data_IF_067565504911
#
_entry.id   IF_067565504911
#
_cell.length_a   1.000
_cell.length_b   1.000
_cell.length_c   1.000
_cell.angle_alpha   90.00
_cell.angle_beta   90.00
_cell.angle_gamma   90.00
#
_symmetry.space_group_name_H-M   'P 1'
#
loop_
_entity.id
_entity.type
_entity.pdbx_description
1 polymer ?
#
# COMPACT_ATOMS: atom_id res chain seq x y z
N UNK A 1 3.18 72.11 39.98
CA UNK A 1 2.21 72.18 39.07
C UNK A 1 2.48 70.58 38.18
N UNK A 2 1.83 69.68 38.86
CA UNK A 2 1.58 68.41 37.53
C UNK A 2 0.52 67.84 37.03
N UNK A 3 0.50 68.16 35.38
CA UNK A 3 -0.72 67.76 34.72
C UNK A 3 -0.64 65.86 34.71
N UNK A 4 -1.87 65.29 34.38
CA UNK A 4 -2.43 64.20 35.03
C UNK A 4 -3.18 63.93 33.96
N UNK A 5 -2.65 62.90 33.06
CA UNK A 5 -2.65 62.72 31.59
C UNK A 5 -4.02 61.71 31.49
N UNK A 6 -4.94 62.04 31.50
CA UNK A 6 -6.37 60.94 31.15
C UNK A 6 -6.14 60.48 30.16
N UNK A 7 -6.01 59.27 29.89
CA UNK A 7 -5.77 57.97 29.14
C UNK A 7 -6.90 58.00 29.12
N UNK A 8 -7.57 58.52 28.05
CA UNK A 8 -9.15 58.02 27.33
C UNK A 8 -9.21 56.55 27.37
N UNK A 9 -10.08 55.72 27.84
CA UNK A 9 -10.14 54.71 28.25
C UNK A 9 -10.64 53.68 27.16
N UNK A 10 -11.21 54.50 26.08
CA UNK A 10 -12.31 54.15 24.92
C UNK A 10 -11.34 53.73 23.92
N UNK A 11 -10.30 54.67 23.46
CA UNK A 11 -8.80 54.47 22.61
C UNK A 11 -8.22 52.89 23.07
N UNK A 12 -8.20 52.04 24.36
CA UNK A 12 -7.43 51.18 24.85
C UNK A 12 -8.73 49.87 24.58
N UNK A 13 -9.78 50.21 24.58
CA UNK A 13 -10.97 49.18 24.37
C UNK A 13 -10.90 48.86 23.02
N UNK A 14 -10.95 49.64 21.61
CA UNK A 14 -10.24 49.25 20.30
C UNK A 14 -9.62 48.94 19.78
N UNK A 15 -8.53 49.24 20.72
CA UNK A 15 -6.95 48.41 20.38
C UNK A 15 -7.07 47.17 20.86
N UNK A 16 -7.64 46.68 21.37
CA UNK A 16 -7.96 45.22 22.23
C UNK A 16 -8.87 44.37 21.21
N UNK A 17 -10.01 45.07 20.74
CA UNK A 17 -10.22 44.56 20.01
C UNK A 17 -9.89 44.14 18.67
N UNK A 18 -9.05 44.92 17.50
CA UNK A 18 -8.26 44.98 16.54
C UNK A 18 -7.32 43.66 17.04
N UNK A 19 -6.30 43.52 18.48
CA UNK A 19 -5.62 42.61 18.16
C UNK A 19 -6.16 41.31 18.78
N UNK A 20 -7.74 41.09 18.99
CA UNK A 20 -8.15 39.87 18.75
C UNK A 20 -8.84 39.37 17.64
N UNK A 21 -9.17 40.56 16.56
CA UNK A 21 -9.55 40.13 15.50
C UNK A 21 -8.04 39.45 14.71
N UNK A 22 -7.07 40.11 14.46
CA UNK A 22 -5.99 39.40 14.32
C UNK A 22 -5.47 37.96 14.48
N UNK A 23 -5.78 37.90 15.56
CA UNK A 23 -5.44 36.34 16.25
C UNK A 23 -6.06 35.56 15.86
N UNK A 24 -7.49 35.76 15.56
CA UNK A 24 -8.55 34.61 14.93
C UNK A 24 -8.60 34.20 13.41
N UNK A 25 -7.55 35.39 12.77
CA UNK A 25 -7.32 35.23 11.26
C UNK A 25 -6.11 34.33 11.02
N UNK A 26 -5.64 34.20 11.88
CA UNK A 26 -4.56 33.39 12.17
C UNK A 26 -4.54 31.74 12.57
N UNK A 27 -5.60 31.18 13.05
CA UNK A 27 -6.33 29.79 13.57
C UNK A 27 -6.69 29.49 12.17
N UNK A 28 -6.94 29.92 11.03
CA UNK A 28 -7.51 29.84 9.86
C UNK A 28 -6.39 29.32 8.26
N UNK A 29 -5.24 29.11 8.79
CA UNK A 29 -4.50 28.47 8.04
C UNK A 29 -4.81 27.20 7.75
N UNK A 30 -5.57 27.27 6.25
CA UNK A 30 -5.60 26.53 5.23
C UNK A 30 -5.20 25.05 5.79
N UNK A 31 -6.23 24.18 5.89
CA UNK A 31 -6.55 23.01 5.84
C UNK A 31 -6.09 22.70 4.36
N UNK A 32 -5.15 22.28 3.75
CA UNK A 32 -4.75 21.64 2.90
C UNK A 32 -5.27 20.24 2.20
N UNK A 33 -6.48 20.33 1.61
CA UNK A 33 -6.85 18.77 1.13
C UNK A 33 -6.16 18.51 0.30
N UNK A 34 -4.65 17.97 0.06
CA UNK A 34 -4.71 17.13 -0.85
C UNK A 34 -5.35 16.58 -1.39
N UNK A 35 -5.71 16.87 -2.39
CA UNK A 35 -6.36 16.25 -3.02
C UNK A 35 -5.07 15.20 -3.85
N UNK A 36 -5.36 13.54 -3.11
CA UNK A 36 -4.66 12.38 -3.33
C UNK A 36 -4.32 12.26 -4.68
N UNK A 37 -2.94 13.53 -5.18
CA UNK A 37 -2.94 12.29 -6.61
C UNK A 37 -2.99 11.14 -7.07
N UNK A 38 -3.83 10.18 -7.15
CA UNK A 38 -3.60 8.69 -7.52
C UNK A 38 -2.41 8.62 -8.53
N UNK A 39 -1.16 8.84 -7.66
CA UNK A 39 0.12 8.36 -8.54
C UNK A 39 -0.37 7.12 -9.14
N UNK A 40 -0.84 7.15 -10.25
CA UNK A 40 -0.54 5.36 -10.72
C UNK A 40 0.22 4.89 -11.20
N UNK A 41 1.50 5.31 -10.71
CA UNK A 41 2.81 4.89 -10.62
C UNK A 41 3.45 3.80 -9.41
N UNK A 42 2.06 3.88 -8.51
CA UNK A 42 2.94 3.07 -7.18
C UNK A 42 1.43 2.04 -7.26
N UNK A 43 2.02 0.74 -6.17
CA UNK A 43 1.51 -0.43 -6.11
C UNK A 43 0.51 -0.40 -4.61
N UNK A 44 0.48 1.07 -4.45
CA UNK A 44 -0.32 1.32 -3.13
C UNK A 44 -1.92 0.71 -3.62
N UNK A 45 -2.24 -0.07 -2.05
CA UNK A 45 -3.58 -0.82 -2.30
C UNK A 45 -3.77 -1.91 -1.88
N UNK A 46 -4.86 -2.61 -2.10
CA UNK A 46 -5.12 -3.89 -1.56
C UNK A 46 -5.95 -4.80 -3.07
N UNK A 47 -4.64 -5.59 -3.20
CA UNK A 47 -4.86 -6.49 -4.09
C UNK A 47 -5.69 -7.64 -3.60
N UNK A 48 -6.67 -7.80 -4.46
CA UNK A 48 -7.35 -9.21 -4.43
C UNK A 48 -7.07 -10.34 -5.01
N UNK A 49 -6.41 -11.64 -5.33
CA UNK A 49 -6.24 -12.07 -6.66
C UNK A 49 -7.86 -12.95 -7.01
N UNK A 50 -7.76 -12.93 -8.13
CA UNK A 50 -8.90 -13.23 -9.13
C UNK A 50 -8.89 -14.22 -10.21
N UNK A 51 -7.49 -14.99 -10.42
CA UNK A 51 -7.65 -16.25 -11.28
C UNK A 51 -5.56 -16.14 -11.17
N UNK A 52 -6.31 -17.78 -10.81
CA UNK A 52 -5.29 -18.82 -10.67
C UNK A 52 -4.62 -19.67 -11.47
N UNK A 53 -3.77 -20.13 -12.33
CA UNK A 53 -3.66 -21.12 -13.02
C UNK A 53 -2.05 -21.58 -12.91
N UNK A 54 -2.21 -23.02 -12.53
CA UNK A 54 -1.00 -23.82 -12.14
C UNK A 54 -0.87 -24.84 -13.38
N UNK A 55 0.27 -24.08 -14.16
CA UNK A 55 1.07 -25.08 -15.48
C UNK A 55 2.17 -25.93 -15.18
N UNK A 56 2.12 -26.77 -15.90
CA UNK A 56 3.52 -28.16 -15.72
C UNK A 56 3.81 -27.93 -17.83
N UNK A 57 4.59 -27.95 -17.35
CA UNK A 57 5.55 -28.02 -18.73
C UNK A 57 4.25 -27.29 -20.27
N UNK A 58 4.20 -26.16 -19.76
CA UNK A 58 2.41 -25.89 -20.56
C UNK A 58 1.61 -26.17 -21.06
N UNK A 59 1.33 -27.54 -20.20
CA UNK A 59 -0.13 -28.04 -19.65
C UNK A 59 -0.58 -27.23 -18.50
N UNK A 60 -1.95 -27.26 -18.53
CA UNK A 60 -2.65 -26.47 -17.51
C UNK A 60 -3.26 -27.36 -16.68
N UNK A 61 -3.08 -27.64 -15.80
CA UNK A 61 -3.37 -28.33 -14.33
C UNK A 61 -4.48 -28.13 -13.31
N UNK A 62 -3.92 -26.73 -12.97
CA UNK A 62 -5.36 -26.43 -12.22
C UNK A 62 -5.70 -24.88 -12.83
N UNK A 63 -7.11 -24.48 -12.66
CA UNK A 63 -7.78 -23.68 -12.64
C UNK A 63 -8.49 -23.14 -11.49
N UNK A 64 -7.78 -21.91 -10.79
CA UNK A 64 -8.56 -21.66 -9.41
C UNK A 64 -9.20 -20.41 -9.39
N UNK A 65 -10.28 -20.15 -9.53
CA UNK A 65 -10.90 -18.59 -9.45
C UNK A 65 -11.66 -18.07 -8.06
N UNK A 66 -11.61 -19.56 -7.17
CA UNK A 66 -12.30 -19.63 -5.89
C UNK A 66 -10.76 -19.19 -4.61
N UNK A 67 -9.44 -19.50 -5.30
CA UNK A 67 -8.43 -19.13 -4.17
C UNK A 67 -8.29 -17.98 -3.48
N UNK A 68 -8.62 -17.65 -2.19
CA UNK A 68 -8.55 -16.36 -2.07
C UNK A 68 -7.05 -15.98 -1.49
N UNK A 69 -6.63 -15.19 -1.60
CA UNK A 69 -5.32 -14.58 -1.80
C UNK A 69 -5.16 -13.09 -1.74
N UNK A 70 -4.60 -12.22 -0.68
CA UNK A 70 -4.42 -10.82 -0.79
C UNK A 70 -3.10 -10.44 -0.48
N UNK A 71 -3.21 -9.15 -1.05
CA UNK A 71 -1.82 -8.15 -1.23
C UNK A 71 -2.04 -7.24 -0.79
N UNK A 72 -1.35 -6.51 0.39
CA UNK A 72 -1.35 -5.05 0.69
C UNK A 72 -0.01 -4.66 0.64
N UNK A 73 0.04 -3.18 -0.21
CA UNK A 73 1.13 -2.59 -0.46
C UNK A 73 1.14 -1.16 0.07
N UNK A 74 1.64 -0.98 1.03
CA UNK A 74 1.21 0.42 1.89
C UNK A 74 2.67 0.86 2.39
N UNK A 75 3.16 2.31 1.50
CA UNK A 75 4.32 3.31 2.49
C UNK A 75 5.60 2.39 2.36
N UNK A 76 5.32 1.79 1.27
CA UNK A 76 6.90 0.49 0.81
C UNK A 76 6.71 -0.54 1.81
N UNK A 77 6.05 -1.18 2.14
CA UNK A 77 5.58 -2.36 3.08
C UNK A 77 4.51 -2.89 2.50
N UNK A 78 5.24 -4.49 2.47
CA UNK A 78 3.90 -5.70 1.96
C UNK A 78 3.56 -6.24 2.95
N UNK A 79 2.06 -6.82 2.86
CA UNK A 79 1.36 -7.96 3.25
C UNK A 79 1.05 -8.69 2.24
N UNK A 80 1.29 -10.12 2.21
CA UNK A 80 0.51 -11.09 1.46
C UNK A 80 0.14 -12.27 2.46
N UNK A 81 -1.07 -12.68 2.08
CA UNK A 81 -1.49 -13.99 2.43
C UNK A 81 -2.80 -14.65 1.83
N UNK A 82 -2.74 -16.15 2.20
CA UNK A 82 -4.26 -16.90 1.49
C UNK A 82 -4.67 -17.84 2.63
N UNK A 83 -6.08 -17.79 2.42
CA UNK A 83 -6.59 -19.00 3.03
C UNK A 83 -5.89 -19.98 3.42
N UNK A 84 -6.00 -20.87 4.45
CA UNK A 84 -5.54 -21.96 4.79
C UNK A 84 -5.87 -22.90 3.91
N UNK A 85 -4.41 -23.71 3.57
CA UNK A 85 -4.42 -25.19 2.81
C UNK A 85 -5.25 -26.04 3.37
N UNK A 86 -5.67 -26.84 2.57
CA UNK A 86 -6.39 -28.36 3.19
C UNK A 86 -5.94 -28.83 4.39
N UNK A 87 -4.57 -29.09 4.44
CA UNK A 87 -3.74 -29.48 5.74
C UNK A 87 -3.58 -28.55 6.75
N UNK A 88 -4.09 -27.17 7.14
CA UNK A 88 -4.59 -26.22 7.72
C UNK A 88 -2.86 -25.87 8.03
N UNK A 89 -2.13 -25.68 6.69
CA UNK A 89 -1.26 -25.01 7.00
C UNK A 89 -1.31 -23.71 6.43
N UNK A 90 -0.33 -22.75 6.96
CA UNK A 90 -0.95 -21.43 6.85
C UNK A 90 0.41 -20.71 5.97
N UNK A 91 -0.28 -19.60 4.98
CA UNK A 91 0.49 -19.17 4.34
C UNK A 91 0.54 -17.65 4.05
N UNK A 92 1.63 -16.91 4.80
CA UNK A 92 1.41 -15.15 4.86
C UNK A 92 2.55 -14.73 4.92
N UNK A 93 3.20 -13.53 5.02
CA UNK A 93 4.24 -12.89 4.72
C UNK A 93 3.98 -11.30 4.85
N UNK A 94 5.10 -10.80 5.94
CA UNK A 94 5.40 -8.99 5.90
C UNK A 94 6.53 -9.10 5.45
N UNK A 95 6.98 -7.17 4.77
CA UNK A 95 8.43 -7.67 5.03
C UNK A 95 7.88 -5.73 3.83
N UNK A 96 8.94 -5.36 3.21
CA UNK A 96 9.26 -4.60 2.37
C UNK A 96 9.17 -4.39 1.03
N UNK A 97 8.50 -3.62 0.18
CA UNK A 97 8.41 -3.39 -1.10
C UNK A 97 8.93 -2.36 -2.18
N UNK A 98 9.55 -2.55 -3.30
CA UNK A 98 9.46 -1.45 -4.18
C UNK A 98 8.85 -1.31 -5.81
N UNK A 99 8.84 -0.53 -6.11
CA UNK A 99 7.93 -0.76 -7.28
C UNK A 99 9.01 0.23 -8.46
N UNK A 100 9.14 -0.13 -9.76
CA UNK A 100 9.93 0.49 -10.58
C UNK A 100 9.54 -0.59 -12.33
N UNK A 101 9.18 0.13 -13.30
CA UNK A 101 9.61 -0.35 -14.45
C UNK A 101 8.53 -1.91 -14.52
N UNK A 102 7.39 -1.46 -14.18
CA UNK A 102 6.86 -3.10 -13.91
C UNK A 102 7.41 -4.10 -13.17
N UNK A 103 8.27 -4.03 -12.19
CA UNK A 103 8.66 -5.01 -11.72
C UNK A 103 8.56 -4.58 -10.03
N UNK A 104 8.41 -5.51 -9.02
CA UNK A 104 7.96 -5.12 -7.54
C UNK A 104 8.65 -6.23 -7.02
N UNK A 105 9.83 -5.31 -6.41
CA UNK A 105 10.83 -5.80 -5.53
C UNK A 105 10.48 -6.32 -3.87
N UNK A 106 10.13 -7.45 -3.47
CA UNK A 106 9.77 -7.69 -1.87
C UNK A 106 10.97 -8.23 -1.43
N UNK A 107 10.95 -8.11 -0.53
CA UNK A 107 12.05 -8.53 0.85
C UNK A 107 11.24 -9.05 1.99
N UNK A 108 10.36 -10.45 1.96
CA UNK A 108 10.31 -10.97 3.35
C UNK A 108 10.88 -10.72 4.62
N UNK A 109 10.04 -10.71 5.57
CA UNK A 109 10.99 -10.45 6.99
C UNK A 109 10.64 -11.20 8.31
N UNK A 110 9.02 -10.96 7.56
CA UNK A 110 8.41 -12.36 8.63
C UNK A 110 7.53 -13.15 7.83
N UNK A 111 7.47 -14.63 7.97
CA UNK A 111 6.52 -15.60 7.31
C UNK A 111 6.44 -16.45 7.83
N UNK A 112 5.23 -17.00 7.72
CA UNK A 112 4.64 -18.72 8.62
C UNK A 112 5.55 -19.45 8.23
N UNK A 113 5.52 -20.43 8.87
CA UNK A 113 6.40 -21.74 8.96
C UNK A 113 6.19 -22.03 7.47
N UNK A 114 5.33 -22.37 6.94
CA UNK A 114 5.25 -23.00 5.78
C UNK A 114 5.90 -22.43 4.60
N UNK A 115 6.31 -20.94 5.02
CA UNK A 115 7.06 -20.17 4.15
C UNK A 115 8.49 -19.55 4.22
N UNK A 116 9.18 -20.26 5.34
CA UNK A 116 10.70 -19.78 5.60
C UNK A 116 11.65 -20.30 4.56
N UNK A 117 12.28 -19.78 4.59
CA UNK A 117 13.27 -19.43 2.91
C UNK A 117 14.73 -18.92 3.42
N UNK A 118 15.54 -18.81 3.18
CA UNK A 118 16.88 -18.49 3.04
C UNK A 118 17.02 -17.33 1.89
N UNK A 119 16.31 -17.39 0.99
CA UNK A 119 16.04 -16.43 -0.03
C UNK A 119 14.69 -15.89 0.58
N UNK A 120 14.84 -14.53 0.57
CA UNK A 120 13.87 -13.56 1.11
C UNK A 120 13.48 -12.55 0.25
N UNK A 121 14.30 -12.08 -0.82
CA UNK A 121 14.15 -10.86 -1.99
C UNK A 121 13.58 -11.90 -2.89
N UNK A 122 12.80 -11.33 -3.60
CA UNK A 122 11.69 -11.94 -4.55
C UNK A 122 11.32 -10.64 -5.67
N UNK A 123 12.19 -10.69 -6.82
CA UNK A 123 11.96 -9.79 -7.97
C UNK A 123 11.02 -10.25 -8.73
N UNK A 124 10.06 -9.52 -8.97
CA UNK A 124 8.83 -10.10 -9.18
C UNK A 124 8.43 -9.31 -10.63
N UNK A 125 8.72 -9.31 -12.10
CA UNK A 125 8.12 -8.67 -13.25
C UNK A 125 6.69 -8.74 -13.51
N UNK A 126 5.81 -7.97 -13.96
CA UNK A 126 3.89 -7.59 -14.03
C UNK A 126 3.65 -7.14 -14.99
N UNK A 127 2.76 -7.99 -15.48
CA UNK A 127 2.25 -7.09 -16.79
C UNK A 127 0.82 -6.10 -16.14
N UNK A 128 0.95 -4.67 -16.20
CA UNK A 128 0.33 -3.54 -15.58
C UNK A 128 -0.74 -3.36 -16.12
N UNK A 129 -2.02 -3.31 -15.92
CA UNK A 129 -3.17 -2.91 -15.79
C UNK A 129 -3.20 -2.11 -15.02
N UNK A 130 -4.43 -1.09 -15.43
CA UNK A 130 -5.32 0.53 -14.50
C UNK A 130 -5.53 -0.47 -13.29
N UNK A 131 -6.02 -1.14 -12.97
CA UNK A 131 -7.00 -1.67 -11.47
C UNK A 131 -6.51 -3.35 -11.47
N UNK A 132 -5.69 -3.45 -12.35
CA UNK A 132 -5.01 -5.32 -12.20
C UNK A 132 -3.80 -5.04 -12.79
N UNK A 133 -3.03 -6.10 -12.06
CA UNK A 133 -1.76 -6.97 -12.70
C UNK A 133 -1.46 -8.62 -12.59
N UNK A 134 -0.94 -8.69 -13.80
CA UNK A 134 -0.69 -10.41 -14.34
C UNK A 134 0.86 -10.57 -13.14
N UNK A 135 1.46 -11.42 -12.35
CA UNK A 135 2.91 -12.13 -11.81
C UNK A 135 3.04 -13.21 -12.70
N UNK A 136 3.75 -14.39 -13.00
CA UNK A 136 4.08 -15.41 -13.14
C UNK A 136 5.63 -16.16 -12.36
N UNK A 137 5.34 -17.04 -11.57
CA UNK A 137 6.33 -17.51 -10.43
C UNK A 137 6.60 -18.59 -11.21
N UNK A 138 7.74 -18.83 -11.68
CA UNK A 138 8.34 -20.29 -12.32
C UNK A 138 9.24 -20.98 -11.64
N UNK A 139 8.69 -22.37 -11.16
CA UNK A 139 9.84 -23.15 -10.27
C UNK A 139 10.35 -24.24 -10.79
N UNK A 140 10.92 -25.21 -11.12
CA UNK A 140 11.53 -26.42 -11.49
C UNK A 140 11.33 -27.28 -10.56
N UNK A 141 11.00 -28.46 -10.47
CA UNK A 141 10.89 -29.59 -10.05
C UNK A 141 11.10 -30.72 -10.47
N UNK A 142 12.49 -31.53 -10.31
CA UNK A 142 12.77 -32.56 -11.49
C UNK A 142 13.27 -31.97 -12.84
N UNK A 143 12.40 -32.80 -13.69
CA UNK A 143 12.75 -32.02 -15.02
C UNK A 143 11.21 -31.52 -15.52
N UNK A 144 10.60 -30.99 -14.43
CA UNK A 144 9.48 -30.40 -14.95
C UNK A 144 9.13 -28.94 -14.73
N UNK A 145 9.34 -28.12 -15.36
CA UNK A 145 8.55 -27.13 -14.96
C UNK A 145 7.29 -26.32 -14.79
N UNK A 146 7.07 -25.64 -13.76
CA UNK A 146 5.75 -25.10 -13.57
C UNK A 146 5.51 -23.76 -13.35
N UNK A 147 4.50 -23.39 -13.45
CA UNK A 147 3.99 -22.07 -13.45
C UNK A 147 3.05 -21.69 -12.93
N UNK A 148 3.15 -20.61 -11.78
CA UNK A 148 2.00 -20.12 -11.41
C UNK A 148 1.28 -18.95 -11.65
N UNK A 149 0.32 -18.41 -12.58
CA UNK A 149 0.38 -17.52 -13.21
C UNK A 149 -0.75 -17.04 -12.37
N UNK A 150 -0.48 -15.50 -11.59
CA UNK A 150 -1.89 -14.98 -10.91
C UNK A 150 -1.84 -13.57 -11.40
N UNK A 151 -3.35 -13.65 -11.27
CA UNK A 151 -4.18 -12.24 -11.43
C UNK A 151 -4.59 -11.98 -10.47
N UNK A 152 -4.13 -9.96 -10.14
CA UNK A 152 -4.79 -9.75 -9.08
C UNK A 152 -5.58 -8.21 -9.70
N UNK A 153 -6.66 -7.77 -8.95
CA UNK A 153 -7.64 -7.24 -8.89
C UNK A 153 -7.36 -5.74 -8.00
N UNK A 154 -7.28 -4.89 -8.14
CA UNK A 154 -7.47 -3.69 -7.31
C UNK A 154 -8.64 -3.48 -6.28
N UNK A 155 -8.63 -4.06 -4.78
CA UNK A 155 -10.04 -3.52 -4.42
C UNK A 155 -9.86 -1.73 -3.93
N UNK A 156 -11.13 -1.66 -4.08
CA UNK A 156 -11.78 0.35 -4.28
C UNK A 156 -12.29 0.24 -3.02
#
# INVERSE_FOLDING_TARGET
MKRKAIIKTTTFKNLFYLALISIISIACGSRINSKKVKNFNTMEGVWELSEFYHLANEDTLIVDTSKVQHKIYLDGYVIWNTDPAPDASEWHAYGTYTFKNDTIIEKLTSTSKSMKSDVNTYVIPIERGKNSYKQVNTYKNNDTIYHNIEVYKKIN
#
